data_IF_841394602863
#
_entry.id   IF_841394602863
#
_cell.length_a   1.000
_cell.length_b   1.000
_cell.length_c   1.000
_cell.angle_alpha   90.00
_cell.angle_beta   90.00
_cell.angle_gamma   90.00
#
_symmetry.space_group_name_H-M   'P 1'
#
loop_
_entity.id
_entity.type
_entity.pdbx_description
1 polymer ?
#
# COMPACT_ATOMS: atom_id res chain seq x y z
N UNK A 1 -55.69 3.91 -37.72
CA UNK A 1 -55.60 5.09 -36.79
C UNK A 1 -54.41 4.62 -35.49
N UNK A 2 -53.05 5.57 -35.17
CA UNK A 2 -52.43 5.63 -34.99
C UNK A 2 -52.48 5.80 -33.60
N UNK A 3 -52.19 4.88 -32.12
CA UNK A 3 -52.22 4.83 -30.89
C UNK A 3 -51.08 5.34 -29.80
N UNK A 4 -50.13 5.88 -29.79
CA UNK A 4 -49.53 6.50 -28.93
C UNK A 4 -48.69 5.38 -27.81
N UNK A 5 -47.65 4.81 -28.30
CA UNK A 5 -46.60 4.59 -27.36
C UNK A 5 -45.05 4.85 -27.39
N UNK A 6 -44.72 6.23 -27.28
CA UNK A 6 -43.23 6.88 -26.81
C UNK A 6 -43.01 8.16 -26.97
N UNK A 7 -43.72 9.25 -26.36
CA UNK A 7 -43.13 10.72 -26.51
C UNK A 7 -41.98 10.37 -25.57
N UNK A 8 -41.15 10.79 -26.17
CA UNK A 8 -39.35 11.06 -25.31
C UNK A 8 -39.84 12.63 -24.74
N UNK A 9 -40.33 11.98 -23.06
CA UNK A 9 -40.69 12.98 -22.10
C UNK A 9 -39.17 13.79 -21.58
N UNK A 10 -39.23 14.76 -22.08
CA UNK A 10 -37.91 15.54 -21.67
C UNK A 10 -38.52 16.00 -20.23
N UNK A 11 -37.42 15.88 -18.96
CA UNK A 11 -37.81 16.78 -17.64
C UNK A 11 -36.98 17.79 -17.60
N UNK A 12 -37.97 18.80 -16.64
CA UNK A 12 -37.05 19.77 -16.19
C UNK A 12 -36.33 19.25 -15.25
N UNK A 13 -35.23 20.24 -14.57
CA UNK A 13 -34.39 19.74 -13.65
C UNK A 13 -34.82 19.36 -12.18
N UNK A 14 -36.25 20.03 -12.20
CA UNK A 14 -36.77 19.40 -10.61
C UNK A 14 -37.73 17.96 -10.86
N UNK A 15 -38.10 18.07 -11.83
CA UNK A 15 -38.46 16.67 -12.41
C UNK A 15 -37.79 15.42 -12.25
N UNK A 16 -36.56 15.41 -13.36
CA UNK A 16 -35.21 14.88 -13.13
C UNK A 16 -34.86 14.45 -11.62
N UNK A 17 -34.42 15.33 -10.78
CA UNK A 17 -34.37 15.02 -9.52
C UNK A 17 -35.16 14.03 -8.92
N UNK A 18 -36.75 14.43 -8.73
CA UNK A 18 -37.74 13.37 -8.14
C UNK A 18 -37.76 12.36 -8.69
N UNK A 19 -37.39 11.95 -10.01
CA UNK A 19 -37.54 10.66 -10.27
C UNK A 19 -36.38 9.61 -9.98
N UNK A 20 -35.02 10.69 -10.17
CA UNK A 20 -33.99 9.94 -9.84
C UNK A 20 -33.66 9.66 -8.58
N UNK A 21 -34.27 10.11 -7.62
CA UNK A 21 -33.61 10.50 -6.25
C UNK A 21 -32.80 11.17 -5.63
N UNK A 22 -32.46 12.36 -6.79
CA UNK A 22 -31.45 13.29 -6.59
C UNK A 22 -31.95 14.44 -6.35
N UNK A 23 -30.99 15.55 -6.27
CA UNK A 23 -31.27 17.37 -5.62
C UNK A 23 -31.03 17.50 -7.08
N UNK A 24 -31.30 18.90 -7.51
CA UNK A 24 -31.06 19.24 -8.61
C UNK A 24 -29.88 20.40 -8.88
N UNK A 25 -29.15 20.41 -7.26
CA UNK A 25 -27.52 20.58 -6.92
C UNK A 25 -26.52 19.63 -7.40
N UNK A 26 -27.10 18.03 -7.27
CA UNK A 26 -26.56 17.41 -7.53
C UNK A 26 -26.43 17.07 -9.21
N UNK A 27 -27.28 17.28 -10.02
CA UNK A 27 -27.77 17.17 -11.45
C UNK A 27 -26.42 18.42 -12.04
N UNK A 28 -26.10 19.57 -11.05
CA UNK A 28 -25.57 20.43 -11.69
C UNK A 28 -24.05 19.99 -11.18
N UNK A 29 -23.87 19.62 -10.70
CA UNK A 29 -22.34 19.15 -9.97
C UNK A 29 -21.64 17.71 -11.20
N UNK A 30 -22.83 16.83 -11.19
CA UNK A 30 -22.02 15.90 -12.55
C UNK A 30 -22.36 16.72 -14.14
N UNK A 31 -23.17 17.58 -14.33
CA UNK A 31 -22.86 18.40 -15.77
C UNK A 31 -21.63 18.99 -15.67
N UNK A 32 -21.18 19.69 -14.62
CA UNK A 32 -19.96 20.64 -14.25
C UNK A 32 -19.00 19.79 -14.26
N UNK A 33 -19.33 18.12 -14.06
CA UNK A 33 -17.99 16.99 -13.47
C UNK A 33 -17.87 16.60 -15.25
N UNK A 34 -18.58 17.22 -16.69
CA UNK A 34 -18.73 16.43 -18.02
C UNK A 34 -19.58 14.95 -17.65
N UNK A 35 -20.10 14.37 -16.41
CA UNK A 35 -20.93 13.63 -16.73
C UNK A 35 -21.96 13.21 -17.13
N UNK A 36 -22.51 14.51 -17.34
CA UNK A 36 -23.84 14.69 -18.35
C UNK A 36 -23.77 15.80 -18.81
N UNK A 37 -24.78 15.89 -20.55
CA UNK A 37 -24.71 16.74 -21.12
C UNK A 37 -26.05 17.05 -21.67
N UNK A 38 -26.88 17.50 -20.47
CA UNK A 38 -28.56 17.59 -20.95
C UNK A 38 -28.73 18.50 -22.09
N UNK A 39 -29.71 18.44 -22.99
CA UNK A 39 -30.18 19.15 -23.96
C UNK A 39 -30.54 20.80 -23.12
N UNK A 40 -30.54 22.31 -23.77
CA UNK A 40 -31.10 22.89 -23.82
C UNK A 40 -31.99 23.73 -24.45
N UNK A 41 -33.31 24.42 -23.90
CA UNK A 41 -34.58 24.78 -24.89
C UNK A 41 -33.54 26.31 -25.08
N UNK A 42 -34.04 27.08 -26.00
CA UNK A 42 -33.82 27.91 -27.29
C UNK A 42 -33.71 29.66 -26.03
N UNK A 43 -34.30 29.16 -24.61
CA UNK A 43 -34.47 30.28 -23.27
C UNK A 43 -33.32 29.78 -22.46
N UNK A 44 -32.40 28.83 -22.62
CA UNK A 44 -31.30 28.19 -22.27
C UNK A 44 -31.56 27.49 -21.00
N UNK A 45 -33.07 26.64 -21.00
CA UNK A 45 -33.36 25.70 -19.51
C UNK A 45 -32.84 24.70 -19.83
N UNK A 46 -32.18 23.93 -19.30
CA UNK A 46 -31.82 22.66 -18.75
C UNK A 46 -33.41 21.59 -19.02
N UNK A 47 -32.92 20.76 -19.93
CA UNK A 47 -33.82 19.27 -20.12
C UNK A 47 -33.07 17.86 -20.87
N UNK A 48 -33.47 16.75 -19.87
CA UNK A 48 -33.38 15.49 -19.30
C UNK A 48 -34.01 14.35 -19.77
N UNK A 49 -33.39 13.68 -21.02
CA UNK A 49 -34.18 13.13 -21.80
C UNK A 49 -33.67 11.18 -21.35
N UNK A 50 -34.21 10.61 -21.95
CA UNK A 50 -34.18 9.36 -21.57
C UNK A 50 -32.19 8.72 -21.44
N UNK A 51 -31.75 9.43 -22.38
CA UNK A 51 -30.08 9.10 -21.93
C UNK A 51 -29.68 9.41 -21.01
N UNK A 52 -29.87 10.73 -20.60
CA UNK A 52 -29.66 11.63 -19.14
C UNK A 52 -30.50 10.37 -17.87
N UNK A 53 -30.99 10.08 -18.25
CA UNK A 53 -31.73 9.22 -17.01
C UNK A 53 -31.17 7.65 -16.43
N UNK A 54 -30.66 7.54 -18.08
CA UNK A 54 -29.57 5.88 -17.96
C UNK A 54 -28.55 6.19 -17.59
N UNK A 55 -27.52 7.66 -17.76
CA UNK A 55 -26.75 7.58 -17.42
C UNK A 55 -26.44 8.19 -16.07
N UNK A 56 -27.31 8.92 -15.62
CA UNK A 56 -27.70 9.00 -14.08
C UNK A 56 -27.81 7.77 -13.04
N UNK A 57 -28.61 6.66 -13.83
CA UNK A 57 -28.74 5.35 -12.87
C UNK A 57 -27.49 4.84 -12.84
N UNK A 58 -26.69 5.10 -14.24
CA UNK A 58 -25.42 4.50 -14.08
C UNK A 58 -23.95 5.38 -13.17
N UNK A 59 -23.83 6.07 -13.13
CA UNK A 59 -23.62 6.96 -12.00
C UNK A 59 -23.89 6.94 -10.91
N UNK A 60 -25.34 6.73 -10.18
CA UNK A 60 -25.95 6.16 -9.72
C UNK A 60 -25.48 5.25 -8.72
N UNK A 61 -25.59 3.84 -9.78
CA UNK A 61 -25.25 2.21 -8.95
C UNK A 61 -23.61 2.24 -8.61
N UNK A 62 -22.72 3.33 -9.66
CA UNK A 62 -20.97 3.17 -9.21
C UNK A 62 -20.92 3.97 -8.10
N UNK A 63 -21.68 5.25 -7.75
CA UNK A 63 -21.74 6.06 -6.21
C UNK A 63 -21.84 4.63 -5.56
N UNK A 64 -23.16 4.17 -5.73
CA UNK A 64 -23.62 3.26 -4.13
C UNK A 64 -22.27 2.16 -4.05
N UNK A 65 -21.67 1.75 -4.99
CA UNK A 65 -20.63 0.93 -4.88
C UNK A 65 -19.33 1.65 -4.56
N UNK A 66 -19.31 2.84 -3.79
CA UNK A 66 -17.93 3.39 -3.07
C UNK A 66 -17.51 4.27 -3.87
N UNK A 67 -17.60 4.51 -5.06
CA UNK A 67 -16.76 5.21 -6.45
C UNK A 67 -17.15 6.76 -5.97
N UNK A 68 -15.79 7.55 -5.92
CA UNK A 68 -15.56 8.87 -5.96
C UNK A 68 -16.47 9.77 -7.59
N UNK A 69 -16.77 10.72 -7.17
CA UNK A 69 -17.48 11.30 -8.91
C UNK A 69 -16.06 11.53 -10.07
N UNK A 70 -15.12 11.91 -9.46
CA UNK A 70 -13.91 11.55 -10.36
C UNK A 70 -13.27 10.17 -11.13
N UNK A 71 -13.71 9.81 -10.18
CA UNK A 71 -13.66 8.12 -10.75
C UNK A 71 -14.31 7.68 -11.84
N UNK A 72 -15.50 7.77 -11.54
CA UNK A 72 -17.22 8.04 -12.10
C UNK A 72 -16.66 8.81 -13.60
N UNK A 73 -16.42 9.54 -13.74
CA UNK A 73 -15.94 10.44 -14.66
C UNK A 73 -14.92 9.75 -15.90
N UNK A 74 -13.65 9.48 -15.27
CA UNK A 74 -12.79 8.71 -15.91
C UNK A 74 -13.81 7.57 -17.29
N UNK A 75 -14.29 6.38 -15.97
CA UNK A 75 -14.43 5.77 -16.22
C UNK A 75 -15.94 5.71 -17.66
N UNK A 76 -16.77 6.52 -17.06
CA UNK A 76 -17.93 6.51 -18.08
C UNK A 76 -17.48 7.58 -19.64
N UNK A 77 -15.92 8.17 -19.47
CA UNK A 77 -15.47 8.78 -20.75
C UNK A 77 -14.87 7.54 -21.80
N UNK A 78 -14.93 6.72 -21.19
CA UNK A 78 -14.53 5.70 -22.41
C UNK A 78 -12.95 5.28 -22.07
N UNK A 79 -11.98 5.71 -21.47
CA UNK A 79 -10.43 5.59 -20.97
C UNK A 79 -10.69 4.10 -20.29
N UNK A 80 -10.26 3.44 -20.50
CA UNK A 80 -10.49 1.57 -20.27
C UNK A 80 -9.61 1.80 -19.21
N UNK A 81 -9.62 2.34 -18.51
CA UNK A 81 -9.45 2.29 -17.01
C UNK A 81 -10.67 0.69 -16.51
N UNK A 82 -9.88 -0.17 -16.29
CA UNK A 82 -10.95 -1.70 -16.29
C UNK A 82 -12.06 -1.73 -15.18
N UNK A 83 -13.01 -1.49 -15.37
CA UNK A 83 -13.77 -1.41 -14.41
C UNK A 83 -13.70 -2.69 -13.23
N UNK A 84 -13.54 -3.76 -13.85
CA UNK A 84 -13.36 -4.87 -13.08
C UNK A 84 -11.86 -5.01 -12.19
N UNK A 85 -11.35 -4.19 -12.68
CA UNK A 85 -10.26 -3.92 -11.46
C UNK A 85 -10.54 -2.59 -10.50
N UNK A 86 -11.35 -1.73 -11.02
CA UNK A 86 -11.82 -0.96 -9.57
C UNK A 86 -12.94 -0.81 -8.97
N UNK A 87 -13.61 -2.49 -9.35
CA UNK A 87 -14.87 -2.78 -8.33
C UNK A 87 -13.60 -3.85 -7.41
N UNK A 88 -12.69 -4.68 -8.21
CA UNK A 88 -11.85 -5.46 -7.26
C UNK A 88 -11.52 -5.09 -5.82
N UNK A 89 -11.09 -3.65 -6.41
CA UNK A 89 -9.91 -2.67 -5.41
C UNK A 89 -11.42 -2.43 -4.01
N UNK A 90 -12.20 -1.58 -4.50
CA UNK A 90 -13.09 -1.60 -3.69
C UNK A 90 -13.61 -2.93 -3.03
N UNK A 91 -13.95 -3.79 -3.94
CA UNK A 91 -14.25 -5.00 -2.85
C UNK A 91 -13.21 -5.60 -2.03
N UNK A 92 -11.99 -5.57 -2.33
CA UNK A 92 -11.21 -5.60 -1.26
C UNK A 92 -10.90 -4.80 -0.55
N UNK A 93 -11.28 -3.34 -0.29
CA UNK A 93 -11.25 -2.28 0.79
C UNK A 93 -12.65 -2.64 1.67
N UNK A 94 -13.85 -3.27 1.07
CA UNK A 94 -14.74 -3.66 2.02
C UNK A 94 -14.22 -4.57 3.49
N UNK A 95 -13.89 -5.83 2.11
CA UNK A 95 -13.55 -7.19 2.89
C UNK A 95 -12.58 -6.40 4.13
N UNK A 96 -11.65 -5.66 4.37
CA UNK A 96 -10.60 -5.37 4.98
C UNK A 96 -11.44 -5.12 5.64
N UNK A 97 -12.67 -4.13 5.99
CA UNK A 97 -13.37 -3.08 6.94
C UNK A 97 -14.25 -4.41 7.04
N UNK A 98 -15.19 -5.37 6.64
CA UNK A 98 -15.49 -6.29 7.75
C UNK A 98 -14.74 -7.00 8.26
N UNK A 99 -13.54 -7.80 8.12
CA UNK A 99 -12.43 -8.26 9.08
C UNK A 99 -11.90 -6.96 9.77
N UNK A 100 -12.22 -5.67 10.24
CA UNK A 100 -11.73 -4.92 11.12
C UNK A 100 -13.19 -4.70 11.76
N UNK A 101 -14.29 -4.59 11.21
CA UNK A 101 -15.35 -4.74 12.26
C UNK A 101 -15.71 -6.11 12.76
N UNK A 102 -15.16 -6.93 12.34
CA UNK A 102 -15.59 -8.49 13.23
C UNK A 102 -14.74 -8.52 14.33
N UNK A 103 -13.31 -7.76 13.97
CA UNK A 103 -12.38 -8.21 14.97
C UNK A 103 -12.52 -6.95 16.44
N UNK A 104 -13.19 -5.89 15.91
CA UNK A 104 -13.89 -5.05 16.81
C UNK A 104 -14.84 -5.58 17.55
N UNK A 105 -16.06 -6.49 17.22
CA UNK A 105 -16.92 -7.09 17.89
C UNK A 105 -16.51 -8.38 18.71
N UNK A 106 -15.08 -9.16 18.29
CA UNK A 106 -14.51 -9.66 19.27
C UNK A 106 -13.93 -9.23 20.30
N UNK A 107 -13.76 -7.88 20.19
CA UNK A 107 -13.42 -7.47 21.04
C UNK A 107 -14.39 -7.06 22.16
N UNK A 108 -15.43 -6.29 21.68
CA UNK A 108 -16.12 -5.73 22.20
C UNK A 108 -16.79 -7.27 22.89
N UNK A 109 -17.32 -8.27 22.46
CA UNK A 109 -17.67 -9.57 23.16
C UNK A 109 -16.96 -10.41 24.20
N UNK A 110 -15.73 -10.23 23.82
CA UNK A 110 -14.43 -10.64 25.08
C UNK A 110 -14.42 -10.14 26.31
N UNK A 111 -14.93 -8.27 26.20
CA UNK A 111 -14.96 -7.32 27.19
C UNK A 111 -16.52 -7.49 27.86
N UNK A 112 -17.07 -7.63 27.16
CA UNK A 112 -18.64 -8.13 27.75
C UNK A 112 -18.66 -9.47 28.54
N UNK A 113 -17.83 -10.53 28.00
CA UNK A 113 -16.94 -11.61 28.80
C UNK A 113 -17.15 -11.66 30.36
N UNK A 114 -15.65 -11.02 29.90
CA UNK A 114 -14.97 -10.39 31.62
C UNK A 114 -15.31 -9.85 32.33
N UNK A 115 -16.81 -8.95 32.06
CA UNK A 115 -17.57 -8.02 32.60
C UNK A 115 -18.69 -8.95 33.55
N UNK A 116 -19.07 -10.42 32.92
CA UNK A 116 -20.15 -11.25 33.29
C UNK A 116 -19.89 -12.08 34.26
N UNK A 117 -17.94 -11.88 34.07
CA UNK A 117 -17.70 -13.39 34.81
C UNK A 117 -16.60 -12.63 36.69
N UNK A 118 -16.69 -11.57 36.30
CA UNK A 118 -16.80 -10.37 37.50
C UNK A 118 -15.13 -9.84 37.27
N UNK A 119 -14.91 -10.19 36.25
CA UNK A 119 -13.23 -9.77 36.45
C UNK A 119 -13.41 -8.39 35.72
N UNK A 120 -12.29 -7.17 36.74
CA UNK A 120 -12.12 -6.08 35.93
C UNK A 120 -11.40 -5.37 34.77
N UNK A 121 -12.26 -5.37 33.75
CA UNK A 121 -11.37 -4.01 32.58
C UNK A 121 -9.93 -3.81 32.62
N UNK A 122 -9.43 -4.16 31.93
CA UNK A 122 -7.81 -3.51 32.01
C UNK A 122 -7.78 -2.08 31.59
N UNK A 123 -7.04 -1.36 31.43
CA UNK A 123 -6.75 -0.02 30.78
C UNK A 123 -6.52 -0.16 29.42
N UNK A 124 -5.14 -1.96 29.39
CA UNK A 124 -5.21 -2.10 27.97
C UNK A 124 -6.28 -2.70 27.12
N UNK A 125 -7.38 -3.24 27.50
CA UNK A 125 -8.41 -3.56 27.18
C UNK A 125 -9.43 -2.22 26.44
N UNK A 126 -9.07 -1.22 27.37
CA UNK A 126 -9.89 -0.03 26.41
C UNK A 126 -8.71 0.44 25.79
N UNK A 127 -7.66 0.72 25.79
CA UNK A 127 -7.02 1.51 24.70
C UNK A 127 -6.60 0.12 23.66
N UNK A 128 -6.78 -0.83 23.51
CA UNK A 128 -7.31 -1.81 22.08
C UNK A 128 -8.12 -1.72 21.45
N UNK A 129 -9.50 -1.22 22.33
CA UNK A 129 -10.76 -0.75 21.47
C UNK A 129 -10.89 0.89 20.98
N UNK A 130 -10.36 1.42 22.10
CA UNK A 130 -9.00 2.97 21.21
C UNK A 130 -8.48 3.27 20.56
N UNK A 131 -7.48 2.33 20.07
CA UNK A 131 -6.91 2.06 18.80
C UNK A 131 -7.64 1.42 17.57
N UNK A 132 -8.38 0.95 17.52
CA UNK A 132 -9.40 -0.28 16.81
C UNK A 132 -10.40 1.27 16.39
N UNK A 133 -11.00 1.69 17.30
CA UNK A 133 -12.00 3.09 16.84
C UNK A 133 -11.40 4.06 16.94
N UNK A 134 -10.26 4.77 16.57
CA UNK A 134 -9.54 5.68 16.64
C UNK A 134 -8.58 5.94 14.96
N UNK A 135 -8.07 5.04 14.53
CA UNK A 135 -7.28 4.49 13.40
C UNK A 135 -8.64 5.03 12.05
N UNK A 136 -10.03 5.31 12.50
CA UNK A 136 -11.27 4.57 11.49
C UNK A 136 -11.21 5.25 10.61
N UNK A 137 -10.76 6.37 9.81
CA UNK A 137 -11.08 7.07 8.54
C UNK A 137 -9.52 7.22 7.91
N UNK A 138 -8.64 7.53 8.76
CA UNK A 138 -7.40 7.63 8.15
C UNK A 138 -6.59 6.60 7.29
N UNK A 139 -6.16 6.16 7.98
CA UNK A 139 -5.10 4.96 7.92
C UNK A 139 -4.93 4.12 6.58
N UNK A 140 -6.26 3.08 6.76
CA UNK A 140 -6.10 2.27 5.69
C UNK A 140 -6.42 2.72 4.35
N UNK A 141 -7.47 3.69 4.41
CA UNK A 141 -7.69 4.78 3.18
C UNK A 141 -6.56 5.70 2.73
N UNK A 142 -5.46 5.93 3.47
CA UNK A 142 -4.36 6.58 3.40
C UNK A 142 -3.54 5.68 2.46
N UNK A 143 -3.07 4.43 3.01
CA UNK A 143 -2.27 3.39 2.76
C UNK A 143 -2.66 2.83 1.38
N UNK A 144 -4.11 2.23 1.57
CA UNK A 144 -4.69 2.09 -0.48
C UNK A 144 -4.94 3.62 -1.12
N UNK A 145 -4.96 4.62 -1.04
CA UNK A 145 -4.88 5.34 -1.84
C UNK A 145 -2.91 5.97 -1.42
N UNK A 146 -2.15 5.40 -0.90
CA UNK A 146 -0.92 5.74 -1.18
C UNK A 146 -0.18 4.54 -2.34
N UNK A 147 -0.79 3.05 -2.23
CA UNK A 147 -0.34 2.36 -2.89
C UNK A 147 -0.92 2.76 -4.03
N UNK A 148 -2.42 3.34 -4.50
CA UNK A 148 -2.66 3.68 -5.48
C UNK A 148 -2.03 5.02 -6.33
N UNK A 149 -1.71 6.00 -4.96
CA UNK A 149 -0.62 7.00 -6.05
C UNK A 149 0.83 6.79 -6.27
N UNK A 150 1.39 5.85 -5.59
CA UNK A 150 2.99 5.32 -5.70
C UNK A 150 2.73 3.85 -7.19
N UNK A 151 1.72 3.71 -7.35
CA UNK A 151 1.37 2.39 -8.43
C UNK A 151 1.39 3.28 -10.26
N UNK A 152 0.65 4.59 -10.15
CA UNK A 152 0.17 5.40 -10.81
C UNK A 152 1.45 5.70 -12.21
N UNK A 153 1.60 5.39 -13.27
CA UNK A 153 2.00 5.75 -14.43
C UNK A 153 2.58 7.23 -14.11
N UNK A 154 3.99 6.95 -13.85
CA UNK A 154 4.85 8.50 -13.72
C UNK A 154 5.27 8.90 -15.15
N UNK A 155 5.22 10.52 -15.35
CA UNK A 155 5.70 10.60 -16.62
C UNK A 155 7.23 11.90 -16.05
N UNK A 156 8.44 11.50 -16.66
CA UNK A 156 9.56 12.09 -16.33
C UNK A 156 9.60 13.63 -17.05
N UNK A 157 10.11 14.50 -15.94
CA UNK A 157 9.98 15.81 -15.94
C UNK A 157 11.24 16.66 -16.14
N UNK A 158 11.91 17.60 -16.81
CA UNK A 158 12.95 18.14 -17.05
C UNK A 158 13.29 19.22 -15.58
N UNK A 159 13.96 19.03 -14.80
CA UNK A 159 14.41 19.90 -13.73
C UNK A 159 15.65 20.82 -14.18
N UNK A 160 15.94 22.16 -13.09
CA UNK A 160 17.10 22.77 -13.14
C UNK A 160 18.19 21.45 -12.92
N UNK A 161 19.17 21.93 -14.03
CA UNK A 161 20.56 20.46 -14.14
C UNK A 161 21.35 21.20 -13.14
N UNK A 162 21.04 22.17 -12.72
CA UNK A 162 21.66 22.65 -11.23
C UNK A 162 21.71 21.63 -9.72
N UNK A 163 20.61 21.48 -9.97
CA UNK A 163 20.23 21.01 -8.05
C UNK A 163 20.49 19.36 -8.59
N UNK A 164 20.85 19.16 -9.51
CA UNK A 164 21.00 17.42 -9.19
C UNK A 164 22.41 16.77 -8.26
N UNK A 165 23.63 17.88 -8.42
CA UNK A 165 24.61 17.61 -7.10
C UNK A 165 24.41 17.64 -5.66
N UNK A 166 22.84 18.59 -5.69
CA UNK A 166 22.36 18.41 -4.56
C UNK A 166 22.04 17.16 -3.57
N UNK A 167 21.44 16.57 -4.32
CA UNK A 167 20.84 15.02 -3.84
C UNK A 167 21.91 14.37 -3.77
N UNK A 168 23.23 14.13 -4.09
CA UNK A 168 24.57 13.24 -4.42
C UNK A 168 24.57 13.34 -2.95
N UNK A 169 24.74 12.21 -1.91
CA UNK A 169 24.82 11.52 -1.24
C UNK A 169 24.87 10.18 -0.60
N UNK A 170 24.90 10.04 0.75
CA UNK A 170 24.63 8.69 1.34
C UNK A 170 23.47 9.10 2.60
N UNK A 171 22.50 8.43 2.24
CA UNK A 171 21.32 8.45 3.31
C UNK A 171 20.46 6.90 3.74
N UNK A 172 20.94 6.83 4.79
CA UNK A 172 20.63 6.20 5.82
C UNK A 172 19.47 5.91 5.96
N UNK A 173 18.87 4.19 5.47
CA UNK A 173 17.45 3.84 6.69
C UNK A 173 17.94 2.49 7.05
N UNK A 174 17.57 2.75 8.37
CA UNK A 174 17.71 1.75 9.37
C UNK A 174 18.93 1.01 9.57
N UNK A 175 19.38 -0.32 8.36
CA UNK A 175 20.33 -0.82 8.23
C UNK A 175 21.58 -1.06 7.29
N UNK A 176 20.28 -0.02 6.23
CA UNK A 176 20.93 0.34 4.48
C UNK A 176 21.22 1.35 4.12
N UNK A 177 21.95 1.92 3.43
CA UNK A 177 22.06 2.81 2.82
C UNK A 177 21.76 3.16 1.10
N UNK A 178 21.29 4.37 1.23
CA UNK A 178 21.17 4.58 -0.10
C UNK A 178 22.17 5.79 -0.69
N UNK A 179 23.29 5.30 -1.75
CA UNK A 179 23.80 6.25 -2.16
C UNK A 179 23.50 6.52 -3.61
N UNK A 180 23.42 7.80 -3.23
CA UNK A 180 22.76 9.05 -4.68
C UNK A 180 24.22 9.38 -5.15
N UNK A 181 24.09 9.03 -6.53
CA UNK A 181 25.04 9.25 -7.39
C UNK A 181 24.42 10.25 -8.53
N UNK A 182 25.16 11.17 -9.25
CA UNK A 182 25.04 12.16 -9.97
C UNK A 182 25.86 11.90 -11.06
N UNK A 183 25.57 11.61 -12.34
CA UNK A 183 26.67 11.88 -13.61
C UNK A 183 25.42 12.79 -15.10
N UNK A 184 25.62 13.31 -15.32
CA UNK A 184 25.11 13.97 -16.91
C UNK A 184 23.57 14.29 -16.41
N UNK A 185 23.46 15.07 -15.50
CA UNK A 185 21.97 15.44 -15.16
C UNK A 185 21.28 13.99 -14.82
N UNK A 186 21.79 13.35 -15.03
CA UNK A 186 20.79 12.00 -14.22
C UNK A 186 21.39 11.54 -12.96
N UNK A 187 20.12 11.01 -12.01
CA UNK A 187 20.66 10.79 -10.79
C UNK A 187 20.44 8.86 -10.94
N UNK A 188 21.40 8.50 -9.67
CA UNK A 188 21.38 7.06 -9.32
C UNK A 188 21.14 6.64 -8.64
N UNK A 189 20.17 5.65 -8.36
CA UNK A 189 20.40 5.37 -6.47
C UNK A 189 20.92 3.94 -6.56
N UNK A 190 22.01 3.65 -5.25
CA UNK A 190 21.84 2.05 -4.92
C UNK A 190 21.97 1.66 -3.24
N UNK A 191 21.00 1.27 -3.50
CA UNK A 191 20.92 0.78 -1.81
C UNK A 191 21.83 -0.66 -1.55
N UNK A 192 22.42 -0.57 -0.43
CA UNK A 192 23.69 -1.62 -0.19
C UNK A 192 23.18 -2.70 -0.58
N UNK A 193 23.74 -3.16 -1.06
CA UNK A 193 24.27 -4.89 -1.43
C UNK A 193 22.94 -4.86 -2.99
N UNK A 194 22.41 -3.83 -3.31
CA UNK A 194 21.61 -3.89 -4.49
C UNK A 194 22.39 -3.34 -5.71
N UNK A 195 21.73 -3.86 -6.83
CA UNK A 195 21.93 -2.80 -8.28
C UNK A 195 21.51 -1.40 -8.07
N UNK A 196 22.52 -0.96 -8.78
CA UNK A 196 22.24 0.61 -9.31
C UNK A 196 21.02 0.84 -10.23
N UNK A 197 20.38 1.49 -9.93
CA UNK A 197 18.93 2.10 -10.53
C UNK A 197 19.06 3.44 -10.77
N UNK A 198 18.50 3.54 -12.16
CA UNK A 198 18.08 5.54 -12.16
C UNK A 198 17.43 5.41 -11.83
N UNK A 199 16.99 6.75 -11.51
CA UNK A 199 16.06 7.92 -11.18
C UNK A 199 16.00 8.94 -12.05
N UNK A 200 14.08 9.01 -12.49
CA UNK A 200 14.05 9.93 -13.28
C UNK A 200 13.31 11.24 -12.51
N UNK A 201 13.74 12.43 -12.84
CA UNK A 201 13.19 13.67 -12.06
C UNK A 201 11.24 13.46 -12.43
N UNK A 202 9.96 13.63 -11.43
CA UNK A 202 9.02 13.70 -11.91
C UNK A 202 8.67 15.20 -11.79
N UNK A 203 9.43 15.97 -10.28
CA UNK A 203 9.26 17.65 -10.08
C UNK A 203 10.51 17.39 -9.25
N UNK A 204 10.50 19.13 -8.90
CA UNK A 204 11.75 19.56 -8.24
C UNK A 204 11.66 18.49 -6.65
N UNK A 205 12.91 17.90 -6.39
CA UNK A 205 12.83 17.21 -5.01
C UNK A 205 12.08 15.88 -5.02
N UNK A 206 11.50 15.42 -5.93
CA UNK A 206 10.84 14.03 -6.08
C UNK A 206 11.45 13.33 -7.56
N UNK A 207 11.34 12.47 -7.05
CA UNK A 207 12.02 11.08 -8.48
C UNK A 207 11.38 10.09 -8.51
N UNK A 208 11.44 9.17 -9.65
CA UNK A 208 10.25 8.01 -9.46
C UNK A 208 11.73 6.91 -10.17
N UNK A 209 11.30 5.84 -9.81
CA UNK A 209 12.17 4.67 -10.83
C UNK A 209 11.47 4.24 -12.03
N UNK A 210 12.19 3.48 -13.14
CA UNK A 210 11.07 3.11 -14.38
C UNK A 210 11.07 1.58 -14.31
N UNK A 211 11.85 0.96 -13.37
CA UNK A 211 12.44 -0.11 -13.15
C UNK A 211 11.55 -1.32 -12.58
N UNK A 212 10.85 -0.04 -10.87
CA UNK A 212 9.97 -0.77 -9.89
C UNK A 212 9.28 0.25 -9.30
N UNK A 213 8.23 -0.27 -8.95
CA UNK A 213 7.18 0.44 -8.22
C UNK A 213 7.30 1.55 -7.39
N UNK A 214 8.56 1.96 -7.58
CA UNK A 214 8.92 3.21 -6.29
C UNK A 214 9.22 4.48 -6.65
N UNK A 215 9.03 5.53 -5.41
CA UNK A 215 9.34 7.32 -5.55
C UNK A 215 10.14 7.00 -4.67
N UNK A 216 11.17 8.41 -4.54
CA UNK A 216 12.09 9.29 -3.92
C UNK A 216 11.53 10.33 -3.91
N UNK A 217 11.55 11.24 -2.62
CA UNK A 217 11.15 12.60 -2.08
C UNK A 217 12.21 13.35 -1.72
N UNK A 218 13.46 13.80 -1.60
CA UNK A 218 13.84 14.62 -0.56
C UNK A 218 13.16 15.83 0.12
N UNK A 219 13.80 15.64 1.26
CA UNK A 219 13.68 17.10 1.75
C UNK A 219 15.21 17.86 2.36
N UNK A 220 14.68 19.20 2.07
CA UNK A 220 15.74 20.33 2.86
C UNK A 220 15.23 20.72 3.68
N UNK A 221 16.28 21.55 4.23
CA UNK A 221 16.16 22.23 5.23
C UNK A 221 16.07 23.62 5.24
N UNK A 222 15.79 24.42 6.37
CA UNK A 222 15.34 26.04 6.03
C UNK A 222 16.69 26.72 5.28
N UNK A 223 17.94 26.16 5.69
CA UNK A 223 18.90 26.62 4.39
C UNK A 223 18.90 26.24 2.83
N UNK A 224 18.01 25.31 2.58
CA UNK A 224 17.91 24.62 1.49
C UNK A 224 18.70 23.52 1.29
N UNK A 225 19.68 23.06 1.87
CA UNK A 225 20.12 21.86 1.96
C UNK A 225 19.38 20.75 2.13
N UNK A 226 19.64 19.16 0.91
CA UNK A 226 19.09 18.14 1.33
C UNK A 226 19.66 17.42 2.53
N UNK A 227 18.32 17.36 3.54
CA UNK A 227 19.05 16.84 5.27
C UNK A 227 18.28 15.07 4.52
N UNK A 228 17.31 14.78 3.96
CA UNK A 228 16.89 13.63 3.91
C UNK A 228 15.91 13.10 2.66
N UNK A 229 15.91 11.49 2.82
CA UNK A 229 15.47 11.10 1.40
C UNK A 229 14.03 10.53 1.96
N UNK A 230 12.53 10.04 1.36
CA UNK A 230 11.55 9.37 1.54
C UNK A 230 11.26 8.46 0.54
N UNK A 231 11.64 7.05 0.89
CA UNK A 231 11.28 6.15 -0.03
C UNK A 231 9.94 5.78 -0.13
N UNK A 232 9.17 6.09 -0.98
CA UNK A 232 7.57 6.00 -1.25
C UNK A 232 7.45 4.40 -1.93
N UNK A 233 6.74 3.01 -1.16
CA UNK A 233 6.57 1.98 -2.06
C UNK A 233 6.01 0.95 -0.89
N UNK A 234 4.93 0.43 -1.98
CA UNK A 234 3.41 0.07 -1.25
C UNK A 234 2.93 0.10 -0.41
N UNK A 235 2.43 1.57 -0.72
CA UNK A 235 1.65 2.44 0.57
C UNK A 235 2.55 3.03 1.49
N UNK A 236 3.72 2.61 2.08
CA UNK A 236 4.66 2.65 2.93
C UNK A 236 5.41 4.35 2.70
N UNK A 237 5.87 4.89 3.17
CA UNK A 237 6.66 6.11 3.48
C UNK A 237 8.07 5.92 4.29
N UNK A 238 9.04 5.90 4.40
CA UNK A 238 9.96 5.46 5.08
C UNK A 238 10.94 6.35 4.82
N UNK A 239 11.33 7.74 6.06
CA UNK A 239 12.22 8.11 5.73
C UNK A 239 14.36 7.53 5.85
N UNK A 240 15.12 8.04 5.25
CA UNK A 240 16.35 7.75 5.12
C UNK A 240 16.91 9.08 5.45
N UNK A 241 17.98 9.36 7.07
CA UNK A 241 18.92 10.59 7.39
C UNK A 241 19.88 10.75 6.21
N UNK A 242 20.05 11.86 5.71
CA UNK A 242 21.68 12.06 5.00
C UNK A 242 22.72 11.65 6.23
N UNK A 243 23.70 11.12 5.67
CA UNK A 243 24.91 11.00 6.97
C UNK A 243 25.85 10.95 6.02
N UNK A 244 27.25 11.49 6.79
CA UNK A 244 28.60 11.26 6.37
C UNK A 244 28.99 10.36 5.36
N UNK A 245 29.70 9.72 4.26
CA UNK A 245 30.74 9.45 4.02
C UNK A 245 31.49 8.20 4.34
N UNK A 246 31.94 8.54 5.74
CA UNK A 246 32.65 7.53 6.50
C UNK A 246 31.91 6.91 6.92
N UNK A 247 30.55 7.50 7.90
CA UNK A 247 29.45 6.66 8.49
C UNK A 247 28.84 5.39 7.19
N UNK A 248 28.80 5.75 6.20
CA UNK A 248 27.93 5.05 5.06
C UNK A 248 28.99 3.81 4.74
N UNK A 249 30.24 4.41 4.81
CA UNK A 249 31.27 3.28 4.35
C UNK A 249 31.56 1.93 5.37
N UNK A 250 31.40 2.66 6.87
CA UNK A 250 31.44 1.52 8.00
C UNK A 250 30.45 1.07 8.03
N UNK A 251 28.97 0.71 7.52
CA UNK A 251 27.87 0.24 7.52
C UNK A 251 27.95 -0.96 6.23
N UNK A 252 28.28 -0.60 5.38
CA UNK A 252 28.79 -1.19 4.06
C UNK A 252 30.10 -2.33 4.48
N UNK A 253 31.00 -1.84 5.50
CA UNK A 253 32.09 -2.28 5.54
C UNK A 253 31.85 -3.72 6.46
N UNK A 254 30.46 -3.45 7.23
CA UNK A 254 30.47 -4.03 8.49
C UNK A 254 29.29 -5.61 7.94
N UNK A 255 28.11 -5.11 7.14
CA UNK A 255 27.71 -6.02 5.88
C UNK A 255 28.87 -6.88 5.14
N UNK A 256 29.50 -6.24 4.62
CA UNK A 256 30.44 -7.04 3.76
C UNK A 256 31.08 -8.41 4.57
N UNK A 257 31.35 -8.37 5.75
CA UNK A 257 31.93 -8.72 6.84
C UNK A 257 30.98 -9.97 7.16
N UNK A 258 29.87 -9.10 7.65
CA UNK A 258 28.91 -10.83 7.93
C UNK A 258 28.97 -11.50 7.01
N UNK A 259 28.98 -10.43 5.33
CA UNK A 259 28.21 -11.70 4.19
C UNK A 259 29.65 -12.62 4.25
N UNK A 260 30.92 -11.78 4.29
CA UNK A 260 32.24 -13.30 4.37
C UNK A 260 31.94 -14.19 4.75
N UNK A 261 31.59 -13.62 6.43
CA UNK A 261 32.11 -14.44 7.41
C UNK A 261 30.45 -15.30 7.81
N UNK A 262 29.52 -15.26 6.48
CA UNK A 262 28.43 -16.32 6.92
C UNK A 262 28.02 -16.20 8.34
N UNK A 263 28.31 -14.82 8.82
CA UNK A 263 27.55 -14.87 10.21
C UNK A 263 25.69 -14.25 10.19
N UNK A 264 25.34 -14.98 11.18
CA UNK A 264 23.79 -15.31 11.04
C UNK A 264 23.66 -13.60 12.21
N UNK A 265 22.20 -13.59 11.79
CA UNK A 265 21.86 -12.83 12.99
C UNK A 265 21.85 -12.91 14.39
N UNK A 266 21.98 -12.51 15.42
CA UNK A 266 21.73 -12.87 16.56
C UNK A 266 20.39 -13.82 17.11
N UNK A 267 20.23 -14.98 17.61
CA UNK A 267 18.88 -15.81 17.57
C UNK A 267 17.93 -15.88 16.55
N UNK A 268 18.21 -15.39 15.32
CA UNK A 268 17.75 -15.57 13.92
C UNK A 268 17.47 -16.94 13.65
N UNK A 269 17.74 -17.87 14.18
CA UNK A 269 17.12 -19.28 13.74
C UNK A 269 15.93 -19.96 14.56
N UNK A 270 16.36 -18.90 16.04
CA UNK A 270 15.15 -19.20 17.10
C UNK A 270 13.64 -18.35 16.91
N UNK A 271 14.17 -17.08 16.13
CA UNK A 271 13.23 -15.86 15.55
C UNK A 271 12.17 -16.80 14.58
N UNK A 272 13.40 -17.75 13.83
CA UNK A 272 12.65 -18.11 12.73
C UNK A 272 11.59 -19.21 12.84
N UNK A 273 11.82 -20.88 13.82
CA UNK A 273 11.35 -21.33 14.22
C UNK A 273 10.44 -20.97 15.65
N UNK A 274 10.27 -20.20 15.48
CA UNK A 274 9.19 -19.84 16.52
C UNK A 274 7.91 -19.08 15.60
N UNK A 275 8.45 -18.46 14.53
CA UNK A 275 7.70 -17.72 13.47
C UNK A 275 6.71 -19.53 12.61
N UNK A 276 7.58 -20.01 12.08
CA UNK A 276 7.06 -21.39 11.56
C UNK A 276 5.83 -21.92 12.51
N UNK A 277 6.69 -22.36 14.04
CA UNK A 277 5.25 -22.51 15.05
C UNK A 277 4.30 -22.22 14.87
N UNK A 278 4.15 -20.72 15.03
CA UNK A 278 3.07 -20.19 15.42
C UNK A 278 1.85 -19.93 13.88
N UNK A 279 2.83 -19.90 12.92
CA UNK A 279 1.80 -20.07 11.88
C UNK A 279 1.42 -21.51 11.70
N UNK A 280 2.09 -22.53 12.06
CA UNK A 280 1.52 -23.76 12.33
C UNK A 280 0.17 -24.08 13.67
N UNK A 281 0.38 -23.40 13.75
CA UNK A 281 -1.17 -23.17 15.52
C UNK A 281 -1.92 -22.21 15.10
N UNK A 282 -1.52 -21.72 13.74
CA UNK A 282 -2.79 -21.03 13.43
C UNK A 282 -2.78 -19.27 14.07
N UNK A 283 -2.04 -18.85 14.70
CA UNK A 283 -1.79 -17.68 15.41
C UNK A 283 -0.34 -16.67 15.33
N UNK A 284 -0.10 -16.49 14.11
CA UNK A 284 0.67 -15.83 13.84
C UNK A 284 0.92 -14.29 14.61
N UNK A 285 2.42 -13.94 15.24
CA UNK A 285 2.65 -13.03 16.12
C UNK A 285 2.66 -12.15 14.86
N UNK A 286 1.58 -10.91 14.30
CA UNK A 286 2.05 -9.70 14.06
C UNK A 286 2.57 -8.77 14.12
N UNK A 287 2.86 -8.87 15.72
CA UNK A 287 3.36 -7.49 16.44
C UNK A 287 5.05 -7.92 16.06
N UNK A 288 5.89 -9.05 16.18
CA UNK A 288 7.16 -9.09 15.97
C UNK A 288 7.42 -9.00 14.91
N UNK A 289 6.65 -8.20 13.67
CA UNK A 289 7.07 -7.95 12.17
C UNK A 289 6.48 -5.96 12.24
N UNK A 290 7.45 -5.74 10.91
CA UNK A 290 7.47 -3.60 11.17
C UNK A 290 6.00 -3.80 10.47
N UNK A 291 5.30 -2.85 10.77
CA UNK A 291 3.63 -2.48 10.00
C UNK A 291 3.63 -2.67 8.43
N UNK A 292 4.29 -2.68 7.49
CA UNK A 292 4.10 -3.48 6.12
C UNK A 292 4.56 -4.61 5.88
N UNK A 293 5.66 -4.87 6.44
CA UNK A 293 5.51 -6.43 6.27
C UNK A 293 4.25 -7.52 7.06
N UNK A 294 3.66 -6.84 8.18
CA UNK A 294 2.56 -7.53 8.99
C UNK A 294 1.63 -7.09 8.07
N UNK A 295 1.01 -6.47 7.25
CA UNK A 295 -0.24 -6.16 6.28
C UNK A 295 0.31 -6.92 5.25
N UNK A 296 1.38 -7.59 4.49
CA UNK A 296 1.72 -8.48 3.70
C UNK A 296 1.33 -9.74 3.93
N UNK A 297 1.70 -10.16 4.94
CA UNK A 297 1.49 -11.16 6.04
C UNK A 297 0.13 -11.82 6.17
N UNK A 298 -0.32 -10.62 6.24
CA UNK A 298 -2.10 -10.88 6.91
C UNK A 298 -2.51 -10.97 5.09
N UNK A 299 -2.32 -10.28 4.57
CA UNK A 299 -2.93 -10.53 3.26
C UNK A 299 -2.35 -11.65 2.73
N UNK A 300 -1.25 -12.15 3.06
CA UNK A 300 -1.17 -14.17 2.05
C UNK A 300 -1.21 -15.07 3.41
N UNK A 301 -2.35 -14.70 4.73
CA UNK A 301 -2.11 -15.61 5.44
C UNK A 301 -2.74 -16.92 5.09
N UNK A 302 -3.45 -17.43 4.67
CA UNK A 302 -4.20 -18.44 4.31
C UNK A 302 -3.17 -19.12 2.70
N UNK A 303 -2.43 -18.48 2.26
CA UNK A 303 -1.75 -19.00 1.07
C UNK A 303 -1.02 -19.51 2.01
N UNK A 304 -0.11 -19.26 3.08
CA UNK A 304 1.05 -19.35 3.80
C UNK A 304 0.85 -20.93 4.85
N UNK A 305 -0.69 -20.14 5.69
CA UNK A 305 -0.93 -21.88 5.92
C UNK A 305 -1.15 -22.77 5.37
N UNK A 306 -1.47 -22.51 4.30
CA UNK A 306 -2.30 -24.02 3.15
C UNK A 306 -1.23 -24.77 2.98
N UNK A 307 0.54 -23.82 2.52
CA UNK A 307 1.53 -24.41 2.10
C UNK A 307 2.42 -24.91 3.46
N UNK A 308 2.30 -24.59 4.45
CA UNK A 308 2.77 -25.31 5.78
C UNK A 308 2.07 -26.12 6.00
N UNK A 309 0.66 -26.69 6.13
CA UNK A 309 -0.31 -27.71 6.14
C UNK A 309 0.67 -28.48 5.20
N UNK A 310 0.84 -28.63 4.00
CA UNK A 310 0.71 -29.33 2.86
C UNK A 310 1.89 -29.77 3.27
N UNK A 311 3.15 -28.96 3.86
CA UNK A 311 4.76 -29.58 4.19
C UNK A 311 4.85 -30.05 4.95
N UNK A 312 3.45 -29.94 6.28
CA UNK A 312 3.67 -31.01 7.57
C UNK A 312 4.68 -30.39 8.61
N UNK A 313 4.78 -31.59 9.91
CA UNK A 313 5.86 -30.70 10.84
C UNK A 313 6.68 -30.29 10.10
N UNK A 314 8.01 -29.49 11.62
CA UNK A 314 9.04 -28.78 11.26
C UNK A 314 10.23 -29.75 11.73
N UNK A 315 10.93 -30.03 10.74
CA UNK A 315 12.20 -31.36 10.93
C UNK A 315 13.21 -30.79 11.13
N UNK A 316 13.99 -29.73 10.37
CA UNK A 316 14.94 -28.96 10.82
C UNK A 316 15.22 -27.51 10.41
N UNK A 317 15.71 -26.56 10.71
CA UNK A 317 16.16 -25.38 10.40
C UNK A 317 17.73 -24.93 10.29
N UNK A 318 18.26 -25.09 9.03
CA UNK A 318 19.94 -24.87 8.70
C UNK A 318 20.01 -23.85 8.07
N UNK A 319 21.06 -22.83 9.11
CA UNK A 319 21.63 -21.58 8.61
C UNK A 319 22.74 -21.99 7.22
N UNK A 320 22.19 -21.16 5.56
CA UNK A 320 23.12 -21.30 4.76
C UNK A 320 23.38 -20.32 4.40
N UNK A 321 23.53 -18.90 5.06
CA UNK A 321 24.11 -17.98 4.41
C UNK A 321 23.61 -16.80 4.85
N UNK A 322 24.43 -15.47 4.25
CA UNK A 322 23.82 -14.34 4.30
C UNK A 322 23.45 -13.33 2.39
N UNK A 323 22.40 -13.25 2.13
CA UNK A 323 22.64 -12.46 0.56
C UNK A 323 23.15 -11.21 1.03
N UNK A 324 23.41 -10.98 -0.22
CA UNK A 324 24.71 -9.22 -0.75
C UNK A 324 23.70 -8.14 0.05
N UNK A 325 22.53 -8.41 0.12
CA UNK A 325 21.40 -6.94 1.16
C UNK A 325 21.38 -7.61 2.35
N UNK A 326 21.97 -8.71 2.74
CA UNK A 326 21.97 -8.65 4.20
C UNK A 326 21.12 -9.69 4.89
N UNK A 327 20.42 -10.57 4.27
CA UNK A 327 19.09 -10.88 4.52
C UNK A 327 19.83 -12.70 4.71
N UNK A 328 19.33 -13.24 6.52
CA UNK A 328 19.96 -14.33 6.98
C UNK A 328 18.72 -15.42 5.94
N UNK A 329 19.41 -16.38 5.24
CA UNK A 329 18.80 -17.89 4.50
C UNK A 329 19.13 -18.95 5.64
N UNK A 330 18.03 -19.65 5.55
CA UNK A 330 17.96 -20.81 5.96
C UNK A 330 17.16 -21.25 5.01
N UNK A 331 17.63 -23.39 5.11
CA UNK A 331 17.01 -24.36 4.57
C UNK A 331 16.19 -24.62 5.70
N UNK A 332 14.70 -24.74 5.35
CA UNK A 332 13.54 -25.19 6.06
C UNK A 332 13.24 -26.83 5.59
N UNK A 333 13.69 -27.57 6.62
CA UNK A 333 12.94 -29.14 6.32
C UNK A 333 11.79 -29.41 7.29
N UNK A 334 10.53 -29.83 6.27
CA UNK A 334 9.33 -30.33 6.70
C UNK A 334 8.98 -31.58 6.44
N UNK A 335 8.45 -31.99 6.78
CA UNK A 335 8.03 -33.64 6.82
C UNK A 335 7.68 -34.14 4.66
N UNK A 336 7.27 -33.08 4.05
CA UNK A 336 6.67 -33.36 2.80
C UNK A 336 7.29 -32.42 2.07
N UNK A 337 8.75 -31.83 2.19
CA UNK A 337 9.31 -31.02 1.64
C UNK A 337 10.31 -30.64 2.23
N UNK A 338 11.54 -29.56 1.18
CA UNK A 338 11.97 -28.41 2.10
C UNK A 338 11.81 -27.18 1.55
N UNK A 339 12.51 -26.48 2.00
CA UNK A 339 11.96 -24.37 1.40
C UNK A 339 13.40 -24.23 2.03
N UNK A 340 13.84 -22.79 0.78
CA UNK A 340 14.72 -21.68 1.11
C UNK A 340 13.72 -20.37 1.67
N UNK A 341 14.25 -20.28 3.13
CA UNK A 341 13.40 -18.57 3.49
C UNK A 341 14.43 -17.91 3.53
N UNK A 342 13.95 -16.82 3.89
CA UNK A 342 15.42 -15.81 3.66
C UNK A 342 14.73 -14.72 4.67
N UNK A 343 15.04 -13.71 5.37
CA UNK A 343 14.66 -12.72 5.86
C UNK A 343 15.74 -11.72 6.43
N UNK A 344 15.21 -10.63 7.07
CA UNK A 344 15.99 -9.98 7.40
C UNK A 344 15.20 -8.73 9.01
N UNK A 345 15.82 -8.58 9.75
CA UNK A 345 15.45 -7.87 10.40
C UNK A 345 15.39 -6.43 10.86
N UNK A 346 14.28 -5.43 11.39
CA UNK A 346 15.32 -3.85 11.71
C UNK A 346 15.96 -3.77 12.67
N UNK A 347 16.29 -2.35 12.93
CA UNK A 347 17.05 -2.30 13.99
C UNK A 347 16.65 -2.34 15.61
N UNK A 348 15.15 -2.64 15.44
CA UNK A 348 14.30 -2.54 16.93
C UNK A 348 13.97 -4.70 16.50
N UNK A 349 14.53 -5.39 16.13
CA UNK A 349 14.38 -6.60 15.91
C UNK A 349 13.20 -6.98 15.52
N UNK A 350 12.09 -6.23 14.68
CA UNK A 350 11.57 -6.67 13.93
C UNK A 350 11.84 -7.10 12.89
N UNK A 351 10.11 -8.22 12.70
CA UNK A 351 10.95 -8.51 11.09
C UNK A 351 10.29 -7.19 9.84
N UNK A 352 11.47 -7.17 9.02
CA UNK A 352 11.10 -6.06 8.09
C UNK A 352 11.13 -6.81 6.61
N UNK A 353 11.19 -7.54 6.14
CA UNK A 353 11.15 -8.72 4.95
C UNK A 353 11.10 -9.95 5.20
N UNK A 354 10.73 -10.64 4.41
CA UNK A 354 10.69 -12.35 4.31
C UNK A 354 10.03 -13.04 2.99
N UNK A 355 10.62 -13.60 2.17
CA UNK A 355 10.71 -14.36 1.29
C UNK A 355 10.59 -16.09 1.73
N UNK A 356 9.76 -16.92 1.01
CA UNK A 356 9.88 -18.14 1.18
C UNK A 356 9.97 -19.22 -0.28
N UNK A 357 11.21 -19.34 -0.77
CA UNK A 357 10.51 -20.34 -1.81
C UNK A 357 10.97 -21.82 -1.84
N UNK A 358 10.28 -22.54 -3.05
CA UNK A 358 10.32 -24.00 -2.79
C UNK A 358 11.52 -24.21 -2.71
N UNK A 359 12.74 -25.18 -2.62
CA UNK A 359 13.57 -25.75 -3.03
C UNK A 359 13.50 -27.17 -4.51
N UNK A 360 13.71 -27.09 -5.57
CA UNK A 360 13.43 -27.68 -6.73
C UNK A 360 13.93 -28.88 -6.27
#
# INVERSE_FOLDING_TARGET
MADDRTKDSWLTPAQCAKRTGLTVRALRIYEAAGLLAPRRTEKNWRLYGAQDLARLTEILTLKRLGLTLEQISRLLAGQATDLERVLSVQASALREQIVRIQHSLTLIDNMQTKMATGEILSTDDLLALARNHSMTETTSETIAWRRYDQMRPRTERAIDSRLYADYAGHYRLDKVVFTIRHEDQRLFARVTGQVELELFAEEVDRFFYKAVPAQISFSRNAEGMVTALTLHQNGHEETAERVETGAAATLEATLAERIREKRPVENSRLLLQELVYQHQKGEPDYTKMTPPLAAIAREQAEIIRGELQRLGALKDITFKGVTDDGWDVYDVSFEKGCQEWSFSLASDGLFDGMIMRRTM
#
